data_IF_575437633301
#
_entry.id   IF_575437633301
#
_cell.length_a   1.000
_cell.length_b   1.000
_cell.length_c   1.000
_cell.angle_alpha   90.00
_cell.angle_beta   90.00
_cell.angle_gamma   90.00
#
_symmetry.space_group_name_H-M   'P 1'
#
loop_
_entity.id
_entity.type
_entity.pdbx_description
1 polymer ?
#
# COMPACT_ATOMS: atom_id res chain seq x y z
N UNK A 1 -14.52 -28.41 36.30
CA UNK A 1 -14.24 -26.80 36.80
C UNK A 1 -14.52 -26.52 34.81
N UNK A 2 -15.35 -25.22 34.50
CA UNK A 2 -15.17 -24.53 33.57
C UNK A 2 -14.00 -23.67 33.76
N UNK A 3 -13.65 -23.67 32.85
CA UNK A 3 -12.78 -22.26 33.01
C UNK A 3 -13.63 -20.94 32.60
N UNK A 4 -13.51 -19.84 33.49
CA UNK A 4 -14.12 -18.59 33.13
C UNK A 4 -13.42 -17.90 32.32
N UNK A 5 -14.51 -17.78 31.04
CA UNK A 5 -13.91 -17.36 29.95
C UNK A 5 -14.13 -15.16 30.14
N UNK A 6 -13.18 -14.74 30.26
CA UNK A 6 -12.73 -13.38 29.98
C UNK A 6 -13.55 -12.87 28.34
N UNK A 7 -14.23 -12.10 28.53
CA UNK A 7 -14.51 -10.66 27.42
C UNK A 7 -14.19 -9.45 27.38
N UNK A 8 -13.64 -9.16 26.50
CA UNK A 8 -13.26 -7.43 26.25
C UNK A 8 -14.78 -7.01 25.64
N UNK A 9 -15.24 -6.10 26.01
CA UNK A 9 -15.95 -5.44 25.03
C UNK A 9 -15.21 -3.62 24.15
N UNK A 10 -15.83 -3.53 23.12
CA UNK A 10 -15.09 -2.64 22.49
C UNK A 10 -15.97 -1.82 21.94
N UNK A 11 -15.94 -0.51 21.75
CA UNK A 11 -16.54 0.44 21.15
C UNK A 11 -15.92 0.19 19.59
N UNK A 12 -17.00 0.18 18.46
CA UNK A 12 -16.32 0.18 17.04
C UNK A 12 -16.19 1.76 16.70
N UNK A 13 -15.42 1.81 16.63
CA UNK A 13 -14.91 3.25 15.70
C UNK A 13 -15.98 3.18 14.62
N UNK A 14 -16.47 3.78 14.50
CA UNK A 14 -17.23 4.03 13.15
C UNK A 14 -17.54 5.22 12.10
N UNK A 15 -17.02 5.88 11.45
CA UNK A 15 -16.69 7.33 10.79
C UNK A 15 -17.11 6.98 9.51
N UNK A 16 -17.81 8.20 9.06
CA UNK A 16 -18.31 8.24 7.98
C UNK A 16 -17.89 9.70 6.91
N UNK A 17 -17.17 9.50 6.02
CA UNK A 17 -17.00 10.79 5.15
C UNK A 17 -16.96 10.50 3.96
N UNK A 18 -17.72 11.18 3.48
CA UNK A 18 -18.39 11.71 2.15
C UNK A 18 -17.09 11.96 0.93
N UNK A 19 -16.42 11.67 0.05
CA UNK A 19 -15.73 11.67 -0.87
C UNK A 19 -15.76 11.44 -1.92
N UNK A 20 -15.71 12.67 -2.75
CA UNK A 20 -16.27 13.06 -4.08
C UNK A 20 -15.37 11.91 -5.14
N UNK A 21 -15.75 11.34 -6.09
CA UNK A 21 -15.67 9.70 -7.01
C UNK A 21 -15.03 10.32 -7.98
N UNK A 22 -13.63 10.26 -8.25
CA UNK A 22 -13.08 10.36 -9.30
C UNK A 22 -12.36 9.40 -9.94
N UNK A 23 -12.89 8.64 -11.27
CA UNK A 23 -12.56 8.05 -12.42
C UNK A 23 -10.99 7.46 -12.82
N UNK A 24 -10.28 6.13 -12.35
CA UNK A 24 -9.42 5.90 -12.20
C UNK A 24 -9.13 6.36 -14.14
N UNK A 25 -7.40 7.04 -14.11
CA UNK A 25 -7.05 7.04 -15.43
C UNK A 25 -7.33 6.03 -16.29
N UNK A 26 -7.56 6.21 -17.95
CA UNK A 26 -7.52 5.74 -19.21
C UNK A 26 -6.59 4.92 -19.19
N UNK A 27 -6.59 3.83 -18.78
CA UNK A 27 -5.60 2.09 -19.62
C UNK A 27 -5.28 2.48 -21.28
N UNK A 28 -3.86 1.87 -21.11
CA UNK A 28 -3.24 2.16 -22.00
C UNK A 28 -3.37 0.86 -22.84
N UNK A 29 -3.90 1.07 -24.09
CA UNK A 29 -3.93 0.04 -24.75
C UNK A 29 -2.89 -1.10 -25.60
N UNK A 30 -1.39 -0.41 -25.58
CA UNK A 30 -0.39 -0.70 -26.12
C UNK A 30 0.98 0.03 -25.35
N UNK A 31 1.80 -0.61 -25.02
CA UNK A 31 3.35 -0.17 -23.78
C UNK A 31 4.10 -0.10 -25.19
N UNK A 32 4.00 -0.69 -26.46
CA UNK A 32 5.16 -0.32 -27.39
C UNK A 32 5.51 0.70 -27.18
N UNK A 33 6.72 1.42 -27.41
CA UNK A 33 7.17 2.83 -27.70
C UNK A 33 7.03 3.72 -26.09
N UNK A 34 6.19 3.13 -25.15
CA UNK A 34 5.55 3.78 -24.13
C UNK A 34 7.11 4.38 -23.15
N UNK A 35 6.54 5.79 -22.65
CA UNK A 35 7.32 6.25 -21.84
C UNK A 35 6.82 5.66 -20.01
N UNK A 36 7.16 4.86 -19.42
CA UNK A 36 7.02 4.39 -17.96
C UNK A 36 8.02 5.23 -16.94
N UNK A 37 7.36 6.65 -16.28
CA UNK A 37 8.18 6.95 -15.33
C UNK A 37 8.43 5.98 -14.06
N UNK A 38 9.08 5.63 -13.39
CA UNK A 38 9.34 4.91 -12.48
C UNK A 38 9.64 6.01 -10.85
N UNK A 39 8.96 5.98 -9.83
CA UNK A 39 8.92 6.66 -8.44
C UNK A 39 9.68 5.17 -7.51
N UNK A 40 10.66 5.70 -7.19
CA UNK A 40 11.25 4.90 -6.64
C UNK A 40 11.67 5.87 -5.19
N UNK A 41 11.22 5.30 -4.08
CA UNK A 41 11.43 6.10 -2.33
C UNK A 41 12.70 4.40 -2.40
N UNK A 42 13.12 3.50 -2.17
CA UNK A 42 13.63 2.44 -2.04
C UNK A 42 14.32 1.48 -3.15
N UNK A 43 14.94 0.37 -2.94
CA UNK A 43 14.49 -0.40 -3.84
C UNK A 43 15.05 -0.48 -5.29
N UNK A 44 16.39 0.01 -5.98
CA UNK A 44 16.68 0.11 -7.02
C UNK A 44 16.87 -1.10 -7.98
N UNK A 45 17.47 -1.90 -6.89
CA UNK A 45 17.75 -3.11 -7.72
C UNK A 45 16.74 -3.84 -8.04
N UNK A 46 15.78 -3.92 -7.42
CA UNK A 46 14.48 -4.56 -8.06
C UNK A 46 13.82 -3.80 -9.13
N UNK A 47 13.77 -2.48 -9.33
CA UNK A 47 13.46 -1.99 -11.04
C UNK A 47 14.35 -2.46 -12.45
N UNK A 48 16.00 -2.69 -11.85
CA UNK A 48 16.36 -3.39 -12.77
C UNK A 48 15.56 -4.83 -13.30
N UNK A 49 15.33 -5.33 -12.66
CA UNK A 49 15.16 -6.75 -13.01
C UNK A 49 13.30 -6.70 -13.70
N UNK A 50 12.91 -5.49 -13.03
CA UNK A 50 11.59 -5.26 -13.64
C UNK A 50 11.70 -4.81 -15.33
N UNK A 51 12.30 -3.84 -14.95
CA UNK A 51 13.01 -3.11 -16.60
C UNK A 51 13.36 -3.81 -17.48
N UNK A 52 14.22 -4.79 -17.16
CA UNK A 52 14.73 -5.89 -18.30
C UNK A 52 13.38 -6.88 -18.91
N UNK A 53 12.71 -7.37 -17.67
CA UNK A 53 11.45 -8.32 -17.73
C UNK A 53 10.47 -7.51 -18.92
N UNK A 54 10.15 -6.39 -18.50
CA UNK A 54 9.06 -5.71 -19.50
C UNK A 54 9.71 -5.62 -20.66
N UNK A 55 11.37 -4.84 -20.88
CA UNK A 55 11.92 -4.78 -22.44
C UNK A 55 11.95 -6.05 -23.02
N UNK A 56 12.31 -7.22 -22.24
CA UNK A 56 12.11 -8.31 -23.22
C UNK A 56 10.41 -8.75 -24.08
N UNK A 57 9.42 -7.72 -23.32
CA UNK A 57 8.22 -8.53 -23.65
C UNK A 57 7.77 -7.14 -24.22
N UNK A 58 8.24 -5.78 -24.43
CA UNK A 58 7.23 -4.60 -25.44
C UNK A 58 8.12 -4.31 -25.96
N UNK A 59 8.38 -3.93 -27.00
CA UNK A 59 9.51 -3.39 -28.10
C UNK A 59 9.06 -2.21 -27.82
N UNK A 60 10.47 -1.28 -27.81
CA UNK A 60 10.75 0.07 -27.74
C UNK A 60 10.09 0.91 -26.58
N UNK A 61 9.77 -0.26 -25.55
CA UNK A 61 9.44 0.95 -24.08
C UNK A 61 10.32 1.29 -23.07
N UNK A 62 10.25 3.13 -22.53
CA UNK A 62 11.61 3.51 -22.53
C UNK A 62 11.13 3.39 -20.72
N UNK A 63 12.33 3.40 -20.22
CA UNK A 63 11.78 3.61 -18.73
C UNK A 63 12.83 5.04 -18.04
N UNK A 64 12.15 5.82 -17.60
CA UNK A 64 12.49 6.67 -16.68
C UNK A 64 12.05 6.99 -15.33
N UNK A 65 13.75 6.96 -14.56
CA UNK A 65 13.83 6.93 -12.82
C UNK A 65 13.33 8.23 -12.60
N UNK A 66 12.40 8.53 -12.15
CA UNK A 66 12.23 9.68 -10.84
C UNK A 66 12.12 9.51 -9.52
N UNK A 67 13.69 10.91 -9.10
CA UNK A 67 14.00 10.92 -8.03
C UNK A 67 13.74 11.93 -7.67
N UNK A 68 12.73 11.66 -6.52
CA UNK A 68 12.45 13.56 -5.80
C UNK A 68 13.64 14.08 -5.36
N UNK A 69 13.78 15.37 -5.43
CA UNK A 69 15.31 16.24 -5.10
C UNK A 69 15.78 15.80 -4.09
N UNK A 70 16.72 15.07 -3.82
CA UNK A 70 17.49 14.49 -2.61
C UNK A 70 17.79 15.95 -2.23
N UNK A 71 17.19 16.38 -0.95
CA UNK A 71 18.04 17.93 -0.43
C UNK A 71 19.60 17.74 -0.61
N UNK A 72 20.15 19.15 -0.55
CA UNK A 72 21.67 18.95 -0.36
C UNK A 72 21.50 18.97 1.17
N UNK A 73 22.81 18.94 1.67
CA UNK A 73 23.37 18.76 3.09
C UNK A 73 22.75 19.85 3.94
N UNK A 74 21.99 20.08 4.81
CA UNK A 74 21.51 20.89 5.58
C UNK A 74 20.15 21.58 4.87
N UNK A 75 19.48 20.98 4.00
CA UNK A 75 17.79 21.31 3.34
C UNK A 75 16.75 20.44 4.40
N UNK A 76 15.54 20.85 4.80
CA UNK A 76 14.73 19.85 5.08
C UNK A 76 13.83 19.49 4.18
N UNK A 77 13.10 18.12 4.69
CA UNK A 77 13.06 17.38 2.98
C UNK A 77 11.69 18.00 2.89
N UNK A 78 12.11 18.35 1.48
CA UNK A 78 10.42 18.27 0.54
C UNK A 78 9.47 17.76 -0.06
N UNK A 79 8.15 17.79 0.57
CA UNK A 79 7.51 16.70 0.10
C UNK A 79 7.22 17.18 -1.05
N UNK A 80 6.92 16.60 -2.53
CA UNK A 80 6.61 16.97 -3.73
C UNK A 80 4.93 17.38 -3.31
N UNK A 81 5.34 18.85 -4.36
CA UNK A 81 3.51 19.67 -4.11
C UNK A 81 2.84 19.21 -5.53
N UNK A 82 1.38 19.60 -5.39
CA UNK A 82 0.76 19.15 -6.52
C UNK A 82 1.09 19.24 -7.93
N UNK A 83 2.23 20.54 -8.37
CA UNK A 83 2.69 20.40 -9.65
C UNK A 83 4.09 19.66 -10.02
N UNK A 84 4.40 19.21 -9.45
CA UNK A 84 5.59 17.76 -9.14
C UNK A 84 4.75 16.80 -9.60
N UNK A 85 3.39 16.16 -9.28
CA UNK A 85 2.98 15.17 -10.02
C UNK A 85 2.72 15.57 -11.01
N UNK A 86 2.19 16.56 -11.66
CA UNK A 86 1.65 16.98 -12.22
C UNK A 86 2.34 16.98 -13.92
N UNK A 87 3.54 17.17 -13.54
CA UNK A 87 4.84 17.19 -14.66
C UNK A 87 5.46 15.62 -14.66
N UNK A 88 5.17 15.00 -13.40
CA UNK A 88 5.40 13.46 -14.05
C UNK A 88 3.76 12.70 -14.75
N UNK A 89 3.07 13.33 -14.77
CA UNK A 89 1.29 12.63 -15.12
C UNK A 89 1.82 13.18 -16.49
N UNK A 90 2.16 14.74 -17.04
CA UNK A 90 2.25 15.00 -17.94
C UNK A 90 3.19 14.05 -18.93
N UNK A 91 4.52 13.87 -18.32
CA UNK A 91 5.98 13.83 -19.12
C UNK A 91 6.06 12.15 -19.12
N UNK A 92 4.68 11.42 -18.74
CA UNK A 92 5.02 9.53 -18.97
C UNK A 92 3.26 9.47 -19.69
N UNK A 93 3.67 8.11 -20.42
CA UNK A 93 2.13 7.85 -20.22
C UNK A 93 1.63 6.90 -19.47
N UNK A 94 2.37 6.17 -18.34
CA UNK A 94 2.28 5.68 -17.60
C UNK A 94 3.07 5.71 -16.31
N UNK A 95 2.87 5.57 -15.14
CA UNK A 95 3.99 5.44 -13.89
C UNK A 95 3.87 4.26 -13.22
N UNK A 96 4.81 3.75 -12.76
CA UNK A 96 5.16 2.60 -11.36
C UNK A 96 5.71 3.06 -9.62
N UNK A 97 5.33 2.86 -8.96
CA UNK A 97 5.13 3.13 -8.07
C UNK A 97 5.68 2.18 -6.78
N UNK A 98 7.19 2.62 -6.32
CA UNK A 98 8.02 1.93 -6.01
C UNK A 98 8.10 2.14 -4.33
N UNK A 99 7.95 1.36 -3.31
CA UNK A 99 7.60 0.03 -3.35
C UNK A 99 6.80 0.10 -1.91
N UNK A 100 5.42 -0.45 -1.50
CA UNK A 100 4.96 -0.52 -0.45
C UNK A 100 4.51 -1.65 0.84
N UNK A 101 5.64 -1.73 1.41
CA UNK A 101 5.87 -3.25 2.08
C UNK A 101 5.86 -2.76 3.72
N UNK A 102 5.10 -1.46 4.31
CA UNK A 102 5.15 -1.32 5.58
C UNK A 102 3.74 -0.35 5.84
N UNK A 103 3.10 -0.56 6.97
CA UNK A 103 2.39 0.77 7.19
C UNK A 103 2.44 2.16 6.82
N UNK A 104 3.98 2.60 7.01
CA UNK A 104 4.35 3.67 6.31
C UNK A 104 4.70 3.77 5.13
N UNK A 105 4.77 3.17 4.76
CA UNK A 105 6.03 3.25 2.96
C UNK A 105 4.59 2.36 2.17
N UNK A 106 3.52 1.81 2.25
CA UNK A 106 2.55 1.70 1.63
C UNK A 106 1.38 2.55 1.28
N UNK A 107 1.21 3.52 2.30
CA UNK A 107 0.05 4.86 1.93
C UNK A 107 0.71 6.10 1.14
N UNK A 108 2.18 5.91 1.21
CA UNK A 108 2.51 7.17 0.75
C UNK A 108 3.16 7.12 -0.61
N UNK A 109 3.26 5.34 -0.89
CA UNK A 109 3.33 5.03 -2.75
C UNK A 109 2.16 5.23 -3.17
N UNK A 110 0.75 4.93 -2.44
CA UNK A 110 -0.63 5.01 -2.73
C UNK A 110 -1.09 6.38 -3.27
N UNK A 111 -0.63 7.27 -2.04
CA UNK A 111 -1.23 8.41 -2.01
C UNK A 111 -0.43 9.01 -3.29
N UNK A 112 0.89 8.96 -3.46
CA UNK A 112 1.47 9.44 -4.98
C UNK A 112 0.57 8.75 -6.09
N UNK A 113 0.66 7.74 -6.25
CA UNK A 113 -0.24 6.99 -7.54
C UNK A 113 -1.63 7.23 -8.14
N UNK A 114 -2.14 7.66 -6.69
CA UNK A 114 -3.61 8.15 -6.44
C UNK A 114 -3.52 10.17 -7.00
N UNK A 115 -2.35 10.47 -7.20
CA UNK A 115 -2.74 12.16 -7.34
C UNK A 115 -2.33 12.16 -9.06
N UNK A 116 -1.46 10.61 -9.16
CA UNK A 116 -0.81 10.86 -10.66
C UNK A 116 -2.06 10.10 -11.68
N UNK A 117 -3.08 9.56 -10.81
CA UNK A 117 -4.37 9.05 -11.78
C UNK A 117 -5.37 9.91 -11.74
N UNK A 118 -5.43 10.91 -10.90
CA UNK A 118 -6.45 12.17 -10.85
C UNK A 118 -5.68 12.69 -12.06
N UNK A 119 -4.58 13.21 -12.68
CA UNK A 119 -3.96 13.85 -13.16
C UNK A 119 -4.11 12.93 -15.17
N UNK A 120 -4.87 12.29 -14.75
CA UNK A 120 -5.25 11.27 -15.78
C UNK A 120 -3.97 10.19 -16.54
N UNK A 121 -3.02 10.05 -15.54
CA UNK A 121 -1.78 9.13 -16.25
C UNK A 121 -2.29 7.40 -15.18
N UNK A 122 -2.20 6.78 -15.98
CA UNK A 122 -2.47 5.26 -15.30
C UNK A 122 -1.38 4.61 -14.13
N UNK A 123 -1.14 4.65 -13.21
CA UNK A 123 -0.52 4.20 -12.31
C UNK A 123 -0.60 2.51 -11.55
N UNK A 124 0.70 2.17 -11.44
CA UNK A 124 1.06 0.85 -10.58
C UNK A 124 1.78 1.10 -9.32
N UNK A 125 0.92 0.35 -8.04
CA UNK A 125 1.63 0.16 -7.03
C UNK A 125 2.31 -1.18 -6.99
N UNK A 126 3.64 -0.75 -6.57
CA UNK A 126 4.17 -1.95 -6.11
C UNK A 126 3.85 -2.50 -4.87
N UNK A 127 3.16 -3.91 -4.19
CA UNK A 127 3.02 -3.54 -2.73
C UNK A 127 2.91 -4.77 -1.98
N UNK A 128 3.65 -5.32 -1.16
CA UNK A 128 3.63 -6.47 -0.19
C UNK A 128 2.49 -7.28 -0.48
N UNK A 129 1.98 -8.60 -0.13
CA UNK A 129 0.84 -9.27 -0.37
C UNK A 129 -0.02 -8.97 1.03
N UNK A 130 0.84 -8.91 1.95
CA UNK A 130 0.12 -8.42 3.21
C UNK A 130 -0.59 -7.16 3.35
N UNK A 131 0.12 -5.81 2.31
CA UNK A 131 -0.31 -4.62 2.27
C UNK A 131 -1.07 -4.30 1.48
N UNK A 132 -2.12 -5.35 0.39
CA UNK A 132 -2.90 -4.94 -0.74
C UNK A 132 -4.20 -4.26 -0.40
N UNK A 133 -4.80 -4.81 1.01
CA UNK A 133 -5.96 -4.35 1.31
C UNK A 133 -5.93 -2.60 1.87
N UNK A 134 -4.86 -2.45 2.72
CA UNK A 134 -4.06 -1.03 3.26
C UNK A 134 -4.22 -0.39 1.43
N UNK A 135 -3.65 -0.58 0.81
CA UNK A 135 -3.12 -0.15 -0.68
C UNK A 135 -4.64 0.47 -0.85
N UNK A 136 -5.61 -0.39 -1.25
CA UNK A 136 -6.76 -0.43 -1.83
C UNK A 136 -7.83 0.71 -0.88
N UNK A 137 -7.88 0.92 0.17
CA UNK A 137 -8.19 1.48 1.37
C UNK A 137 -7.91 3.25 0.80
N UNK A 138 -6.30 2.98 1.00
CA UNK A 138 -5.72 4.77 0.51
C UNK A 138 -6.22 5.26 -0.44
N UNK A 139 -6.14 4.27 -1.50
CA UNK A 139 -6.60 4.56 -2.79
C UNK A 139 -8.03 5.57 -2.81
N UNK A 140 -8.96 4.19 -2.44
CA UNK A 140 -10.43 5.49 -2.15
C UNK A 140 -10.72 6.28 -1.23
N UNK A 141 -9.83 6.47 -0.27
CA UNK A 141 -10.03 7.68 0.87
C UNK A 141 -9.38 8.79 -0.58
N UNK A 142 -8.52 8.71 -1.05
CA UNK A 142 -8.03 9.72 -2.04
C UNK A 142 -9.96 9.78 -2.82
N UNK A 143 -10.39 9.23 -3.08
CA UNK A 143 -11.31 9.07 -4.02
C UNK A 143 -11.67 8.27 -4.97
N UNK A 144 -10.56 7.91 -5.32
CA UNK A 144 -10.08 6.61 -6.65
C UNK A 144 -11.13 5.60 -6.45
N UNK A 145 -11.86 4.33 -7.33
CA UNK A 145 -12.71 3.58 -6.58
C UNK A 145 -12.11 2.40 -6.32
N UNK A 146 -10.57 2.02 -6.63
CA UNK A 146 -9.59 1.59 -6.36
C UNK A 146 -8.28 1.77 -7.50
N UNK A 147 -6.90 1.13 -7.10
CA UNK A 147 -5.66 0.94 -7.85
C UNK A 147 -5.27 -0.34 -8.00
N UNK A 148 -4.75 -0.04 -9.35
CA UNK A 148 -3.64 -1.28 -9.72
C UNK A 148 -2.42 -1.62 -8.70
N UNK A 149 -2.05 -3.00 -8.99
CA UNK A 149 -1.12 -3.19 -7.46
C UNK A 149 -0.42 -4.29 -8.66
N UNK A 150 0.84 -4.46 -8.16
CA UNK A 150 2.15 -5.19 -8.47
C UNK A 150 2.02 -5.83 -7.14
N UNK A 151 1.65 -7.53 -7.63
CA UNK A 151 1.90 -7.68 -5.49
C UNK A 151 3.19 -8.67 -5.66
N UNK A 152 4.35 -8.32 -4.66
CA UNK A 152 5.60 -9.17 -4.02
C UNK A 152 4.60 -10.36 -3.34
N UNK A 153 5.07 -11.53 -3.14
CA UNK A 153 4.67 -12.49 -2.69
C UNK A 153 5.25 -12.46 -1.30
N UNK A 154 6.04 -11.11 -0.91
CA UNK A 154 6.72 -10.90 0.42
C UNK A 154 6.27 -9.90 1.03
N UNK A 155 6.90 -9.42 2.30
CA UNK A 155 6.44 -8.77 2.99
C UNK A 155 7.97 -7.52 3.40
N UNK A 156 8.87 -7.79 2.48
CA UNK A 156 10.30 -7.57 2.77
C UNK A 156 10.73 -7.38 1.67
N UNK A 157 11.52 -6.12 1.47
CA UNK A 157 12.42 -5.94 0.01
C UNK A 157 13.07 -7.46 -0.65
N UNK A 158 12.45 -7.74 -1.72
CA UNK A 158 13.70 -8.97 -1.80
C UNK A 158 14.28 -8.53 -2.38
N UNK A 159 16.03 -9.73 -1.92
CA UNK A 159 17.19 -10.25 -2.38
C UNK A 159 16.72 -10.75 -3.72
N UNK A 160 18.53 -10.81 -3.94
CA UNK A 160 18.71 -11.03 -5.77
C UNK A 160 18.01 -12.59 -5.73
N UNK A 161 18.74 -13.12 -4.76
CA UNK A 161 18.37 -14.66 -4.80
C UNK A 161 16.67 -15.27 -4.35
N UNK A 162 16.35 -14.11 -3.67
CA UNK A 162 14.23 -14.21 -3.60
C UNK A 162 13.60 -13.53 -5.25
N UNK A 163 14.66 -12.76 -5.89
CA UNK A 163 13.61 -12.22 -7.20
C UNK A 163 13.95 -13.69 -7.93
N UNK A 164 14.94 -14.31 -8.25
CA UNK A 164 15.40 -15.23 -9.12
C UNK A 164 14.54 -16.77 -8.89
N UNK A 165 14.39 -17.15 -7.97
CA UNK A 165 14.08 -18.40 -6.86
C UNK A 165 12.57 -18.05 -7.24
N UNK A 166 12.04 -17.26 -6.70
CA UNK A 166 10.65 -17.17 -6.89
C UNK A 166 10.03 -16.63 -7.84
N UNK A 167 11.01 -16.22 -8.90
CA UNK A 167 10.57 -15.59 -10.45
C UNK A 167 9.50 -14.36 -10.35
N UNK A 168 10.25 -12.96 -9.43
CA UNK A 168 9.56 -12.34 -8.64
C UNK A 168 9.65 -11.00 -10.33
N UNK A 169 10.39 -11.04 -10.74
CA UNK A 169 10.58 -10.13 -12.17
C UNK A 169 9.83 -10.60 -12.97
N UNK A 170 9.40 -11.47 -13.76
CA UNK A 170 8.30 -12.36 -14.82
C UNK A 170 7.45 -11.50 -14.00
N UNK A 171 6.73 -12.55 -12.43
CA UNK A 171 5.11 -11.99 -12.25
C UNK A 171 4.85 -10.75 -12.36
N UNK A 172 5.75 -10.04 -11.78
CA UNK A 172 6.06 -8.55 -11.31
C UNK A 172 5.37 -7.56 -12.88
N UNK A 173 6.35 -7.81 -13.55
CA UNK A 173 6.52 -7.52 -15.42
C UNK A 173 5.07 -7.96 -15.47
N UNK A 174 4.44 -8.82 -15.84
CA UNK A 174 2.79 -9.25 -16.07
C UNK A 174 1.98 -8.94 -15.56
N UNK A 175 2.33 -8.31 -14.07
CA UNK A 175 1.41 -7.35 -13.37
C UNK A 175 1.29 -6.26 -13.16
N UNK A 176 2.19 -5.55 -13.87
CA UNK A 176 2.41 -4.16 -14.04
C UNK A 176 1.89 -4.12 -15.60
N UNK A 177 2.15 -4.75 -16.30
CA UNK A 177 1.99 -4.74 -17.67
C UNK A 177 0.01 -4.56 -17.62
N UNK A 178 -0.80 -5.84 -17.09
CA UNK A 178 -1.73 -5.97 -17.05
C UNK A 178 -2.69 -4.76 -15.86
N UNK A 179 -1.78 -4.54 -14.99
CA UNK A 179 -2.43 -3.27 -14.35
C UNK A 179 -2.22 -1.70 -15.32
N UNK A 180 -1.51 -1.81 -15.86
CA UNK A 180 -1.25 -0.62 -17.15
C UNK A 180 -2.75 -0.75 -18.31
N UNK A 181 -2.49 -1.59 -18.51
CA UNK A 181 -2.95 -2.02 -19.95
C UNK A 181 -4.96 -2.14 -19.84
N UNK A 182 -4.69 -3.31 -18.96
CA UNK A 182 -6.60 -4.02 -18.77
C UNK A 182 -7.08 -3.91 -17.08
N UNK A 183 -6.08 -3.48 -16.69
CA UNK A 183 -6.94 -3.82 -14.98
C UNK A 183 -7.70 -2.83 -15.08
N UNK A 184 -9.12 -2.95 -14.26
CA UNK A 184 -10.25 -2.20 -13.90
C UNK A 184 -10.31 -2.56 -12.06
N UNK A 185 -11.17 -1.56 -11.43
CA UNK A 185 -11.69 -1.11 -10.07
C UNK A 185 -11.88 -2.73 -9.62
N UNK A 186 -11.57 -3.17 -8.64
CA UNK A 186 -12.32 -4.48 -7.79
C UNK A 186 -13.18 -3.87 -6.80
N UNK A 187 -14.68 -4.02 -6.78
CA UNK A 187 -15.28 -3.76 -5.54
C UNK A 187 -14.60 -3.97 -3.96
N UNK A 188 -15.29 -2.66 -3.35
CA UNK A 188 -14.51 -3.02 -1.69
C UNK A 188 -15.05 -4.82 -1.24
N UNK A 189 -13.82 -5.40 -0.37
CA UNK A 189 -14.57 -6.36 0.60
C UNK A 189 -14.24 -5.83 1.74
N UNK A 190 -15.15 -5.07 2.10
CA UNK A 190 -15.62 -4.25 3.36
C UNK A 190 -16.93 -5.36 3.67
N UNK A 191 -16.56 -5.89 5.08
CA UNK A 191 -17.64 -6.67 5.87
C UNK A 191 -17.97 -5.66 6.76
N UNK A 192 -19.20 -5.25 6.62
CA UNK A 192 -19.88 -3.87 7.31
C UNK A 192 -20.09 -4.41 8.73
N UNK A 193 -19.54 -4.39 9.96
CA UNK A 193 -19.89 -4.72 11.45
C UNK A 193 -20.37 -3.95 11.48
N UNK A 194 -21.98 -3.97 12.26
CA UNK A 194 -22.80 -2.98 12.10
C UNK A 194 -23.28 -2.59 13.74
N UNK A 195 -22.75 -3.57 14.50
CA UNK A 195 -22.29 -3.51 16.03
C UNK A 195 -21.78 -2.38 16.72
N UNK A 196 -22.64 -1.36 17.65
CA UNK A 196 -21.87 -0.09 18.08
C UNK A 196 -20.79 -1.10 19.52
N UNK A 197 -20.80 -2.03 19.93
CA UNK A 197 -20.22 -2.51 20.70
C UNK A 197 -19.37 -3.88 20.15
N UNK A 198 -18.19 -4.28 20.40
CA UNK A 198 -18.04 -5.45 19.60
C UNK A 198 -16.77 -6.39 21.01
N UNK A 199 -17.77 -7.37 20.88
CA UNK A 199 -17.05 -8.81 21.85
C UNK A 199 -16.14 -9.59 21.85
N UNK A 200 -14.89 -9.41 21.95
CA UNK A 200 -13.76 -10.45 21.76
C UNK A 200 -13.66 -11.07 23.48
N UNK A 201 -13.45 -12.69 23.16
CA UNK A 201 -13.41 -13.44 24.37
C UNK A 201 -12.47 -14.24 24.14
N UNK A 202 -11.68 -14.68 25.47
CA UNK A 202 -10.16 -15.29 25.47
C UNK A 202 -10.11 -16.14 27.16
N UNK A 203 -9.37 -17.22 26.98
CA UNK A 203 -9.24 -17.83 28.08
C UNK A 203 -8.47 -16.99 29.39
N UNK A 204 -7.87 -15.54 28.87
CA UNK A 204 -7.52 -14.66 29.59
C UNK A 204 -7.43 -13.22 28.97
N UNK A 205 -6.98 -12.30 29.73
CA UNK A 205 -6.87 -10.87 28.67
C UNK A 205 -5.69 -11.03 27.88
N UNK A 206 -4.86 -11.39 27.99
CA UNK A 206 -3.76 -11.17 26.60
C UNK A 206 -4.57 -11.98 25.19
N UNK A 207 -5.30 -13.16 25.37
CA UNK A 207 -5.97 -13.78 24.31
C UNK A 207 -7.28 -13.30 23.59
N UNK A 208 -8.07 -12.48 24.73
CA UNK A 208 -8.55 -11.85 24.34
C UNK A 208 -8.78 -10.42 23.37
N UNK A 209 -7.43 -9.86 23.89
CA UNK A 209 -6.78 -8.72 23.10
C UNK A 209 -6.56 -9.13 21.99
N UNK A 210 -5.49 -10.21 22.39
CA UNK A 210 -4.93 -10.98 20.42
C UNK A 210 -6.11 -10.86 19.23
N UNK A 211 -7.25 -11.49 20.29
CA UNK A 211 -8.69 -12.20 18.73
C UNK A 211 -9.23 -10.33 18.50
N UNK A 212 -9.04 -9.31 19.61
CA UNK A 212 -10.00 -7.88 19.11
C UNK A 212 -8.65 -7.66 18.38
N UNK A 213 -7.44 -7.50 18.63
CA UNK A 213 -6.29 -6.77 17.59
C UNK A 213 -6.67 -7.98 16.07
N UNK A 214 -6.41 -8.56 15.54
CA UNK A 214 -6.56 -9.65 14.98
C UNK A 214 -7.86 -9.17 14.16
N UNK A 215 -9.11 -9.20 15.02
CA UNK A 215 -10.09 -8.58 13.95
C UNK A 215 -10.13 -7.29 13.49
N UNK A 216 -9.42 -6.42 14.52
CA UNK A 216 -9.07 -4.87 13.59
C UNK A 216 -8.02 -4.91 12.50
N UNK A 217 -6.93 -5.69 12.43
CA UNK A 217 -6.46 -6.26 11.53
C UNK A 217 -6.78 -6.55 10.33
N UNK A 218 -8.32 -7.56 9.95
CA UNK A 218 -8.62 -8.55 9.23
C UNK A 218 -9.34 -7.08 8.72
N UNK A 219 -9.84 -6.16 9.07
CA UNK A 219 -11.31 -5.10 9.24
C UNK A 219 -10.05 -4.28 7.86
N UNK A 220 -9.34 -3.88 8.80
CA UNK A 220 -8.77 -2.47 8.09
C UNK A 220 -7.46 -3.11 7.01
N UNK A 221 -7.40 -4.34 6.46
CA UNK A 221 -6.44 -5.07 6.42
C UNK A 221 -5.01 -4.48 6.81
N UNK A 222 -4.79 -4.02 7.83
CA UNK A 222 -3.96 -3.29 8.80
C UNK A 222 -3.54 -4.67 9.31
N UNK A 223 -2.34 -5.63 9.07
CA UNK A 223 -1.39 -6.70 9.32
C UNK A 223 -0.15 -6.07 9.94
N UNK A 224 0.07 -4.39 9.66
CA UNK A 224 0.88 -3.50 10.00
C UNK A 224 0.93 -3.45 11.51
N UNK A 225 0.13 -3.60 12.61
CA UNK A 225 -0.38 -3.32 13.51
C UNK A 225 0.50 -3.96 14.69
N UNK A 226 1.13 -4.98 13.94
CA UNK A 226 2.14 -6.15 15.26
C UNK A 226 3.27 -4.86 14.96
N UNK A 227 3.67 -4.54 13.87
CA UNK A 227 5.04 -4.11 14.23
C UNK A 227 4.62 -2.36 15.11
N UNK A 228 4.15 -1.63 14.98
CA UNK A 228 3.57 -0.78 15.91
C UNK A 228 3.35 -0.80 17.36
N UNK A 229 2.37 -2.08 17.56
CA UNK A 229 2.35 -2.66 18.80
C UNK A 229 3.74 -3.27 19.44
N UNK A 230 4.27 -3.54 18.79
CA UNK A 230 5.88 -4.18 19.07
C UNK A 230 6.83 -3.43 19.45
N UNK A 231 7.17 -2.33 18.77
CA UNK A 231 7.61 -1.13 18.72
C UNK A 231 7.20 -0.62 20.37
N UNK A 232 5.89 -0.06 20.97
CA UNK A 232 5.37 -0.06 21.99
C UNK A 232 5.57 -1.14 22.81
N UNK A 233 5.98 -2.24 23.07
CA UNK A 233 5.66 -3.48 23.96
C UNK A 233 7.66 -2.93 24.15
N UNK A 234 8.38 -2.53 23.43
CA UNK A 234 9.36 -2.41 23.82
C UNK A 234 9.70 -0.62 24.73
N UNK A 235 8.70 0.06 24.38
CA UNK A 235 8.80 1.88 24.83
C UNK A 235 7.97 1.59 26.05
N UNK A 236 6.87 0.79 26.37
CA UNK A 236 6.37 0.54 27.51
C UNK A 236 6.63 -0.40 28.81
N UNK A 237 8.12 -0.51 28.66
CA UNK A 237 8.59 -0.97 29.54
C UNK A 237 8.82 0.53 31.08
N UNK A 238 8.45 1.83 30.81
CA UNK A 238 8.85 2.73 30.86
C UNK A 238 7.97 3.43 31.72
N UNK A 239 6.09 3.32 31.68
CA UNK A 239 5.17 3.80 32.17
C UNK A 239 4.15 2.85 32.51
N UNK A 240 4.22 3.78 34.10
CA UNK A 240 3.12 3.20 34.99
C UNK A 240 1.89 4.24 34.99
N UNK A 241 0.96 3.84 33.76
CA UNK A 241 -0.77 4.69 33.83
C UNK A 241 -1.68 4.07 33.17
N UNK A 242 -2.61 4.54 33.67
CA UNK A 242 -3.78 3.50 32.93
C UNK A 242 -4.25 4.70 31.49
N UNK A 243 -3.78 3.62 30.14
CA UNK A 243 -4.07 4.27 29.29
C UNK A 243 -4.99 4.13 28.59
N UNK A 244 -5.80 4.93 28.35
CA UNK A 244 -6.93 5.41 27.40
C UNK A 244 -7.02 5.23 25.74
N UNK A 245 -6.85 4.02 24.81
CA UNK A 245 -6.91 3.67 23.75
C UNK A 245 -7.62 4.64 23.02
N UNK A 246 -7.31 5.33 21.70
CA UNK A 246 -8.50 6.03 20.73
C UNK A 246 -7.51 5.27 19.59
N UNK A 247 -8.34 4.21 18.82
CA UNK A 247 -8.21 3.99 17.35
C UNK A 247 -8.32 4.90 16.59
N UNK A 248 -7.65 5.59 15.94
CA UNK A 248 -8.01 6.65 14.84
C UNK A 248 -8.04 5.73 13.42
#
# INVERSE_FOLDING_TARGET
MSKNQLTLKVLNPRSRVEIDQVPNAPRIKDLTGKKIVVLSNMGNELLTYIEEAMKNRIRDIQFQKWEWPRLRAGETFREPNLDDYKNIAENSDGVVVLLGISGGSTPRAVLNAAKIEKFGTPAVVIVGRCFQQIARFFARSEGLPDIALGTLPMDYVPTEEDIEELKIREKLADEIIEGMTRWSPQPPKIEVVVEETLEFSGEDYPEAQWNMENFFCSIAGVMGCHWYLLQKRWLTGCLKGPSYFVIM
#
